data_IF_753717721205
#
_entry.id   IF_753717721205
#
_cell.length_a   1.000
_cell.length_b   1.000
_cell.length_c   1.000
_cell.angle_alpha   90.00
_cell.angle_beta   90.00
_cell.angle_gamma   90.00
#
_symmetry.space_group_name_H-M   'P 1'
#
loop_
_entity.id
_entity.type
_entity.pdbx_description
1 polymer ?
#
# COMPACT_ATOMS: atom_id res chain seq x y z
N UNK A 1 13.03 5.13 7.93
CA UNK A 1 12.99 3.83 7.07
C UNK A 1 14.58 2.95 6.86
N UNK A 2 14.56 1.61 6.60
CA UNK A 2 16.24 1.05 6.74
C UNK A 2 15.81 0.22 5.41
N UNK A 3 17.08 -0.18 4.66
CA UNK A 3 16.60 -1.11 4.06
C UNK A 3 17.80 -2.66 4.18
N UNK A 4 17.45 -3.72 3.98
CA UNK A 4 18.49 -5.22 4.59
C UNK A 4 19.25 -5.16 3.72
N UNK A 5 20.18 -6.11 3.59
CA UNK A 5 21.65 -6.42 2.79
C UNK A 5 21.45 -6.87 1.59
N UNK A 6 19.79 -7.15 1.25
CA UNK A 6 19.43 -7.01 -0.15
C UNK A 6 18.10 -6.15 -1.12
N UNK A 7 18.66 -4.97 0.12
CA UNK A 7 17.77 -3.99 -0.66
C UNK A 7 16.69 -3.89 -0.30
N UNK A 8 15.63 -4.93 0.61
CA UNK A 8 14.33 -5.06 0.73
C UNK A 8 13.85 -3.43 1.72
N UNK A 9 13.21 -3.06 1.72
CA UNK A 9 12.38 -1.98 2.47
C UNK A 9 12.02 -2.92 4.18
N UNK A 10 13.05 -1.90 5.28
CA UNK A 10 12.71 -2.33 6.88
C UNK A 10 11.87 -1.24 7.15
N UNK A 11 10.42 -1.61 6.88
CA UNK A 11 9.56 -0.63 7.12
C UNK A 11 8.98 -0.63 9.14
N UNK A 12 9.16 0.39 9.90
CA UNK A 12 8.76 0.07 11.28
C UNK A 12 7.40 0.25 11.45
N UNK A 13 6.53 0.69 10.35
CA UNK A 13 4.89 0.49 10.47
C UNK A 13 4.63 0.14 8.72
N UNK A 14 3.59 -0.25 8.58
CA UNK A 14 2.81 -0.87 7.66
C UNK A 14 2.31 0.75 7.09
N UNK A 15 2.10 1.31 5.66
CA UNK A 15 1.31 1.78 5.10
C UNK A 15 -0.15 1.92 5.11
N UNK A 16 -0.71 2.64 5.69
CA UNK A 16 -2.37 2.57 5.59
C UNK A 16 -2.76 3.16 4.30
N UNK A 17 -3.35 2.34 3.93
CA UNK A 17 -4.21 2.83 2.38
C UNK A 17 -5.99 3.03 3.17
N UNK A 18 -6.46 4.28 1.98
CA UNK A 18 -7.53 5.18 2.62
C UNK A 18 -7.89 5.76 1.32
N UNK A 19 -9.53 5.31 1.07
CA UNK A 19 -10.11 5.75 0.18
C UNK A 19 -11.59 6.30 0.14
N UNK A 20 -12.40 7.42 -0.12
CA UNK A 20 -13.58 7.56 -0.33
C UNK A 20 -14.57 7.06 -1.22
N UNK A 21 -15.61 5.91 -0.84
CA UNK A 21 -16.39 5.55 -2.08
C UNK A 21 -17.80 4.74 -1.05
N UNK A 22 -18.51 3.69 -1.59
CA UNK A 22 -19.37 2.52 -1.25
C UNK A 22 -18.66 1.68 -0.63
N UNK A 23 -18.96 1.31 0.86
CA UNK A 23 -18.37 0.16 1.57
C UNK A 23 -19.13 -1.03 0.98
N UNK A 24 -18.51 -1.80 0.59
CA UNK A 24 -17.07 -2.23 0.96
C UNK A 24 -16.04 -2.27 -0.01
N UNK A 25 -14.61 -1.80 0.08
CA UNK A 25 -14.06 -1.99 -0.83
C UNK A 25 -12.70 -2.70 -1.06
N UNK A 26 -12.42 -2.87 -2.00
CA UNK A 26 -11.31 -3.94 -2.50
C UNK A 26 -9.80 -3.44 -2.76
N UNK A 27 -8.71 -3.35 -2.24
CA UNK A 27 -7.51 -2.73 -2.83
C UNK A 27 -6.91 -4.24 -3.95
N UNK A 28 -6.27 -3.29 -4.13
CA UNK A 28 -4.85 -4.22 -5.17
C UNK A 28 -3.92 -3.43 -5.49
N UNK A 29 -2.39 -4.29 -5.63
CA UNK A 29 -1.58 -3.60 -6.02
C UNK A 29 -0.47 -4.01 -7.06
N UNK A 30 -0.34 -3.33 -7.69
CA UNK A 30 0.12 -4.08 -8.93
C UNK A 30 -0.78 -5.53 -9.52
N UNK A 31 -2.46 -4.65 -9.08
CA UNK A 31 -3.10 -6.13 -9.89
C UNK A 31 -3.34 -7.24 -8.52
N UNK A 32 -2.37 -7.40 -7.51
CA UNK A 32 -2.61 -8.65 -6.85
C UNK A 32 -3.63 -7.86 -5.69
N UNK A 33 -4.45 -8.26 -5.07
CA UNK A 33 -5.56 -8.20 -3.70
C UNK A 33 -4.68 -8.17 -3.07
N UNK A 34 -4.84 -6.92 -2.30
CA UNK A 34 -4.63 -6.79 -0.70
C UNK A 34 -5.42 -6.79 0.13
N UNK A 35 -5.37 -7.74 1.44
CA UNK A 35 -6.11 -8.74 2.35
C UNK A 35 -6.05 -7.38 3.52
N UNK A 36 -7.09 -7.48 4.53
CA UNK A 36 -7.34 -6.70 5.58
C UNK A 36 -5.83 -7.85 6.34
N UNK A 37 -5.58 -6.66 7.56
CA UNK A 37 -4.96 -7.15 8.62
C UNK A 37 -5.24 -7.22 10.06
N UNK A 38 -5.22 -8.15 10.81
CA UNK A 38 -5.61 -8.27 12.12
C UNK A 38 -6.68 -7.10 12.28
N UNK A 39 -6.46 -6.17 12.52
CA UNK A 39 -7.25 -4.87 13.19
C UNK A 39 -8.21 -4.72 11.99
N UNK A 40 -8.65 -5.33 11.06
CA UNK A 40 -9.11 -5.27 9.79
C UNK A 40 -9.00 -3.91 8.95
N UNK A 41 -7.86 -3.86 9.02
CA UNK A 41 -7.16 -2.30 8.26
C UNK A 41 -6.82 -3.00 7.21
N UNK A 42 -6.95 -2.27 5.90
CA UNK A 42 -5.60 -2.23 4.90
C UNK A 42 -4.57 -1.54 4.84
N UNK A 43 -3.25 -2.51 5.42
CA UNK A 43 -2.12 -2.27 5.92
C UNK A 43 -1.43 -2.63 4.76
N UNK A 44 -0.08 -1.83 4.46
CA UNK A 44 0.68 -2.55 3.28
C UNK A 44 2.33 -2.73 3.76
N UNK A 45 3.11 -3.33 3.31
CA UNK A 45 4.33 -3.00 3.37
C UNK A 45 5.00 -3.60 2.27
N UNK A 46 5.66 -2.44 1.52
CA UNK A 46 5.96 -2.32 0.55
C UNK A 46 7.49 -3.24 0.43
N UNK A 47 7.76 -4.31 -0.54
CA UNK A 47 8.64 -4.70 -0.22
C UNK A 47 10.13 -4.44 -0.40
N UNK A 48 10.12 -3.37 -1.75
CA UNK A 48 11.54 -2.42 -1.83
C UNK A 48 10.82 -1.05 -2.21
N UNK A 49 11.77 -0.51 -2.79
CA UNK A 49 11.22 1.19 -3.26
C UNK A 49 11.15 0.59 -4.58
N UNK A 50 10.11 1.52 -5.17
CA UNK A 50 9.87 1.59 -6.61
C UNK A 50 8.51 2.35 -7.38
N UNK A 51 8.25 1.79 -8.03
CA UNK A 51 6.85 2.60 -8.35
C UNK A 51 5.86 1.17 -8.31
N UNK A 52 4.67 1.34 -7.72
CA UNK A 52 3.83 1.05 -7.45
C UNK A 52 1.87 1.37 -8.18
N UNK A 53 1.33 0.65 -9.11
CA UNK A 53 0.10 0.76 -9.14
C UNK A 53 -1.15 0.22 -8.29
N UNK A 54 -1.82 1.18 -7.29
CA UNK A 54 -3.02 0.81 -6.74
C UNK A 54 -3.76 1.19 -7.50
N UNK A 55 -4.63 0.12 -7.57
CA UNK A 55 -6.30 0.10 -7.48
C UNK A 55 -6.96 -0.02 -6.22
N UNK A 56 -8.28 0.57 -6.47
CA UNK A 56 -9.42 0.40 -5.36
C UNK A 56 -10.64 0.42 -6.26
N UNK A 57 -11.84 -0.66 -5.77
CA UNK A 57 -12.97 -1.18 -6.31
C UNK A 57 -13.96 -0.92 -5.42
N UNK A 58 -14.45 0.32 -5.29
CA UNK A 58 -16.08 0.28 -4.31
C UNK A 58 -17.21 -0.75 -4.56
N UNK A 59 -18.18 -0.62 -3.72
CA UNK A 59 -18.89 -1.56 -4.01
C UNK A 59 -20.18 -1.43 -5.35
N UNK A 60 -19.77 -0.04 -5.63
CA UNK A 60 -20.76 0.61 -6.89
C UNK A 60 -20.11 -0.02 -8.04
N UNK A 61 -18.80 -0.62 -7.99
CA UNK A 61 -17.83 -1.01 -8.83
C UNK A 61 -16.78 -0.03 -9.89
N UNK A 62 -16.72 1.24 -9.01
CA UNK A 62 -16.34 2.34 -9.60
C UNK A 62 -14.67 2.27 -9.22
N UNK A 63 -13.79 2.12 -10.09
CA UNK A 63 -12.46 2.07 -10.12
C UNK A 63 -11.82 3.62 -10.02
N UNK A 64 -10.51 3.53 -9.35
CA UNK A 64 -9.84 4.79 -8.82
C UNK A 64 -8.67 4.25 -8.94
N UNK A 65 -7.61 4.94 -9.63
CA UNK A 65 -6.13 4.35 -9.82
C UNK A 65 -4.94 5.16 -9.64
N UNK A 66 -3.85 5.11 -8.40
CA UNK A 66 -3.03 5.73 -8.43
C UNK A 66 -1.90 5.17 -8.08
N UNK A 67 -0.69 5.32 -9.42
CA UNK A 67 0.42 5.50 -9.79
C UNK A 67 1.71 6.23 -8.63
N UNK A 68 2.05 5.24 -7.56
CA UNK A 68 3.14 5.96 -6.37
C UNK A 68 4.58 5.63 -6.97
N UNK A 69 5.17 6.28 -6.49
CA UNK A 69 6.49 6.23 -6.15
C UNK A 69 6.89 6.07 -4.57
N UNK A 70 7.34 4.89 -4.30
CA UNK A 70 7.53 4.49 -2.87
C UNK A 70 9.29 4.91 -2.79
N UNK A 71 9.66 5.51 -1.39
CA UNK A 71 11.43 5.98 -1.20
C UNK A 71 11.46 5.73 0.28
N UNK A 72 12.32 5.51 0.46
CA UNK A 72 13.00 5.32 1.80
C UNK A 72 13.42 7.06 2.23
N UNK A 73 12.82 7.43 3.23
CA UNK A 73 13.39 8.95 3.65
C UNK A 73 14.10 8.22 5.10
N UNK A 74 15.28 8.82 5.33
CA UNK A 74 16.07 8.45 6.19
C UNK A 74 15.36 9.43 7.68
N UNK A 75 15.11 9.32 8.48
CA UNK A 75 14.31 9.79 9.49
C UNK A 75 15.30 11.03 10.26
N UNK A 76 15.29 11.94 9.68
CA UNK A 76 15.90 13.38 10.66
C UNK A 76 15.70 13.16 11.99
N UNK A 77 16.60 13.02 12.87
CA UNK A 77 16.25 12.85 14.02
C UNK A 77 16.14 14.34 14.60
#
# INVERSE_FOLDING_TARGET
MGKDSQGRLVLKRPLKLSARGLRPVAWYIDGEPLGLDESGEFAWLPPVEGFYDLTVIDAAQRVDKSHVRIVAVEAVK
#
